data_IF_204558035400
#
_entry.id   IF_204558035400
#
_cell.length_a   1.000
_cell.length_b   1.000
_cell.length_c   1.000
_cell.angle_alpha   90.00
_cell.angle_beta   90.00
_cell.angle_gamma   90.00
#
_symmetry.space_group_name_H-M   'P 1'
#
loop_
_entity.id
_entity.type
_entity.pdbx_description
1 polymer ?
#
# COMPACT_ATOMS: atom_id res chain seq x y z
N UNK A 1 0.99 21.12 9.92
CA UNK A 1 0.36 20.64 8.93
C UNK A 1 1.16 19.93 7.90
N UNK A 2 1.42 18.55 7.90
CA UNK A 2 2.40 17.78 7.00
C UNK A 2 1.64 17.78 5.86
N UNK A 3 2.77 17.93 4.49
CA UNK A 3 2.56 18.23 3.70
C UNK A 3 1.62 16.79 2.81
N UNK A 4 1.14 16.67 2.06
CA UNK A 4 0.41 15.31 0.95
C UNK A 4 1.66 14.48 1.11
N UNK A 5 2.28 13.22 1.53
CA UNK A 5 2.86 12.22 0.66
C UNK A 5 2.68 12.13 -0.76
N UNK A 6 3.38 12.54 -1.80
CA UNK A 6 3.42 12.02 -3.28
C UNK A 6 3.68 10.70 -2.77
N UNK A 7 3.16 10.29 -4.19
CA UNK A 7 3.50 9.12 -4.30
C UNK A 7 4.33 8.45 -4.89
N UNK A 8 5.42 9.31 -5.20
CA UNK A 8 7.01 9.03 -5.46
C UNK A 8 7.39 8.70 -4.86
N UNK A 9 7.37 9.21 -3.62
CA UNK A 9 7.99 9.42 -2.22
C UNK A 9 7.30 7.84 -1.57
N UNK A 10 5.89 7.32 -1.76
CA UNK A 10 5.27 6.30 -1.44
C UNK A 10 5.85 5.25 -2.22
N UNK A 11 6.52 5.54 -3.72
CA UNK A 11 7.34 4.30 -4.74
C UNK A 11 8.84 4.19 -4.44
N UNK A 12 9.24 5.44 -3.46
CA UNK A 12 11.05 5.35 -3.57
C UNK A 12 11.32 5.14 -1.85
N UNK A 13 10.29 4.71 -1.14
CA UNK A 13 10.79 4.20 0.33
C UNK A 13 10.90 2.78 0.25
N UNK A 14 11.77 2.34 1.06
CA UNK A 14 12.00 1.09 1.06
C UNK A 14 10.94 -0.15 2.42
N UNK A 15 9.79 -0.51 1.66
CA UNK A 15 8.81 -1.65 2.49
C UNK A 15 9.42 -2.09 3.27
N UNK A 16 10.40 -2.98 2.69
CA UNK A 16 10.94 -4.06 3.40
C UNK A 16 10.74 -4.84 3.17
N UNK A 17 9.63 -5.58 2.84
CA UNK A 17 9.04 -6.77 3.11
C UNK A 17 7.33 -6.32 1.78
N UNK A 18 6.89 -7.11 1.02
CA UNK A 18 5.53 -7.50 0.64
C UNK A 18 4.18 -7.84 1.87
N UNK A 19 4.88 -8.30 3.07
CA UNK A 19 4.25 -7.80 4.32
C UNK A 19 3.85 -6.68 4.74
N UNK A 20 4.84 -5.63 4.77
CA UNK A 20 4.43 -4.05 5.26
C UNK A 20 3.52 -3.49 4.57
N UNK A 21 3.78 -3.97 2.59
CA UNK A 21 2.14 -3.21 2.25
C UNK A 21 1.42 -3.53 2.58
N UNK A 22 1.34 -5.07 3.02
CA UNK A 22 -0.41 -5.45 2.93
C UNK A 22 -0.94 -4.67 4.18
N UNK A 23 -0.04 -4.41 5.31
CA UNK A 23 -0.27 -4.15 6.53
C UNK A 23 -0.59 -2.88 6.25
N UNK A 24 -0.15 -1.92 5.66
CA UNK A 24 -0.16 -0.28 5.45
C UNK A 24 -1.77 -0.52 5.01
N UNK A 25 -1.95 -1.27 3.46
CA UNK A 25 -3.35 -1.63 2.59
C UNK A 25 -4.42 -1.63 3.70
N UNK A 26 -4.08 -2.73 4.51
CA UNK A 26 -5.06 -2.47 5.21
C UNK A 26 -5.76 -1.76 6.23
N UNK A 27 -4.71 -0.59 6.82
CA UNK A 27 -5.13 0.36 7.45
C UNK A 27 -5.48 1.22 6.85
N UNK A 28 -5.28 1.90 5.19
CA UNK A 28 -5.96 2.87 4.73
C UNK A 28 -7.54 2.16 4.42
N UNK A 29 -7.71 1.10 4.07
CA UNK A 29 -8.51 0.52 3.82
C UNK A 29 -9.64 0.09 5.21
N UNK A 30 -9.27 0.56 6.62
CA UNK A 30 -9.94 0.67 7.94
C UNK A 30 -10.33 2.06 7.87
N UNK A 31 -9.57 2.91 7.36
CA UNK A 31 -9.50 4.29 7.94
C UNK A 31 -10.93 4.55 6.60
N UNK A 32 -10.92 4.15 5.51
CA UNK A 32 -11.72 4.46 4.40
C UNK A 32 -13.15 3.90 4.62
N UNK A 33 -13.18 2.87 5.17
CA UNK A 33 -14.48 2.18 5.75
C UNK A 33 -15.03 3.12 7.08
N UNK A 34 -13.96 3.81 8.01
CA UNK A 34 -14.77 4.57 9.22
C UNK A 34 -15.17 5.84 8.38
N UNK A 35 -14.49 6.34 7.31
CA UNK A 35 -14.74 7.47 6.47
C UNK A 35 -16.15 7.28 5.89
N UNK A 36 -16.91 6.40 5.39
CA UNK A 36 -18.03 5.94 4.59
C UNK A 36 -19.19 5.89 5.77
N UNK A 37 -18.47 5.54 6.88
CA UNK A 37 -19.54 5.00 7.98
C UNK A 37 -19.85 6.70 8.28
N UNK A 38 -19.27 7.50 8.68
CA UNK A 38 -19.12 9.01 8.88
C UNK A 38 -20.03 9.83 8.17
N UNK A 39 -19.55 9.20 6.79
CA UNK A 39 -20.42 9.95 5.30
C UNK A 39 -22.17 9.67 5.71
N UNK A 40 -22.54 8.07 6.12
CA UNK A 40 -23.70 7.82 6.21
C UNK A 40 -24.11 8.33 7.29
N UNK A 41 -23.76 8.32 8.35
CA UNK A 41 -24.23 9.30 9.74
C UNK A 41 -24.81 10.75 9.35
N UNK A 42 -23.79 11.23 8.55
CA UNK A 42 -24.07 12.49 8.00
C UNK A 42 -25.06 13.33 6.97
N UNK A 43 -25.29 11.91 6.64
CA UNK A 43 -26.73 12.25 5.42
C UNK A 43 -28.12 11.05 6.37
N UNK A 44 -27.77 10.73 7.44
CA UNK A 44 -29.45 10.35 7.97
C UNK A 44 -29.01 11.94 9.40
N UNK A 45 -28.31 12.64 9.35
CA UNK A 45 -28.58 13.45 10.12
C UNK A 45 -28.79 14.81 9.95
N UNK A 46 -28.51 15.09 8.39
CA UNK A 46 -28.53 16.13 7.17
C UNK A 46 -27.48 17.15 7.72
N UNK A 47 -26.18 16.37 8.36
CA UNK A 47 -25.30 17.23 8.01
C UNK A 47 -24.19 16.78 7.13
N UNK A 48 -24.46 18.04 6.12
CA UNK A 48 -23.61 18.06 4.59
C UNK A 48 -22.28 18.30 4.96
N UNK A 49 -21.99 19.57 5.73
CA UNK A 49 -20.40 19.52 6.51
C UNK A 49 -19.65 18.35 6.54
N UNK A 50 -20.15 17.50 7.52
CA UNK A 50 -19.39 16.20 7.95
C UNK A 50 -19.26 15.28 6.96
N UNK A 51 -20.67 14.78 6.04
CA UNK A 51 -20.70 14.46 4.76
C UNK A 51 -19.63 14.51 3.71
N UNK A 52 -19.99 16.24 3.38
CA UNK A 52 -18.56 16.60 2.46
C UNK A 52 -17.16 16.06 2.46
N UNK A 53 -16.68 16.48 4.16
CA UNK A 53 -15.31 16.49 5.08
C UNK A 53 -14.89 15.13 4.87
N UNK A 54 -16.01 14.00 5.10
CA UNK A 54 -15.58 12.88 5.41
C UNK A 54 -15.34 12.37 3.93
N UNK A 55 -16.37 12.30 2.48
CA UNK A 55 -16.37 12.10 1.29
C UNK A 55 -14.72 12.55 0.98
N UNK A 56 -14.29 13.82 0.90
CA UNK A 56 -12.97 14.41 0.62
C UNK A 56 -11.90 13.65 0.83
N UNK A 57 -12.13 12.92 2.43
CA UNK A 57 -10.93 12.32 2.67
C UNK A 57 -10.79 11.01 2.57
N UNK A 58 -12.26 10.16 2.19
CA UNK A 58 -12.29 9.38 1.50
C UNK A 58 -11.34 9.14 0.25
N UNK A 59 -11.85 10.25 -0.50
CA UNK A 59 -11.18 10.25 -1.49
C UNK A 59 -9.76 10.20 -1.50
N UNK A 60 -9.20 10.93 -0.92
CA UNK A 60 -7.56 11.19 -0.55
C UNK A 60 -7.08 9.49 -0.15
N UNK A 61 -7.70 9.10 0.75
CA UNK A 61 -7.49 7.33 1.21
C UNK A 61 -7.80 6.31 -0.01
N UNK A 62 -8.46 6.63 -1.09
CA UNK A 62 -8.55 5.90 -2.41
C UNK A 62 -7.29 6.17 -2.95
N UNK A 63 -7.05 6.85 -3.34
CA UNK A 63 -5.97 6.86 -3.80
C UNK A 63 -4.25 6.72 -3.60
N UNK A 64 -4.29 6.91 -2.24
CA UNK A 64 -3.40 6.53 -1.29
C UNK A 64 -3.37 4.48 -1.47
N UNK A 65 -4.55 3.94 -1.07
CA UNK A 65 -4.54 2.59 -1.58
C UNK A 65 -4.80 2.10 -2.71
N UNK A 66 -4.89 2.69 -3.63
CA UNK A 66 -4.49 2.00 -5.23
C UNK A 66 -3.31 2.09 -5.48
N UNK A 67 -2.54 3.24 -4.85
CA UNK A 67 -1.28 2.65 -4.66
C UNK A 67 -0.48 2.35 -4.18
N UNK A 68 -1.09 2.08 -2.92
CA UNK A 68 -0.17 0.36 -2.17
C UNK A 68 -0.72 -0.28 -3.23
N UNK A 69 -1.60 -0.99 -3.80
CA UNK A 69 -1.46 -2.15 -4.71
C UNK A 69 -1.00 -2.32 -6.01
N UNK A 70 -0.49 -1.01 -6.20
CA UNK A 70 0.70 -1.36 -7.45
C UNK A 70 1.97 -1.63 -6.56
N UNK A 71 2.36 -0.72 -6.01
CA UNK A 71 3.64 -1.40 -4.78
C UNK A 71 3.54 -2.83 -4.41
N UNK A 72 2.33 -3.34 -4.24
CA UNK A 72 2.21 -4.88 -3.69
C UNK A 72 3.02 -5.84 -4.86
N UNK A 73 2.44 -5.28 -6.08
CA UNK A 73 2.83 -5.88 -7.60
C UNK A 73 4.64 -5.58 -7.41
N UNK A 74 4.87 -4.47 -7.29
CA UNK A 74 6.66 -4.34 -7.33
C UNK A 74 7.42 -5.23 -6.30
N UNK A 75 6.87 -5.15 -5.49
CA UNK A 75 7.63 -5.55 -4.00
C UNK A 75 7.33 -7.21 -4.01
N UNK A 76 6.54 -7.71 -4.63
CA UNK A 76 6.40 -9.38 -5.24
C UNK A 76 7.49 -9.60 -6.06
N UNK A 77 7.81 -8.71 -7.29
CA UNK A 77 8.51 -8.98 -8.53
C UNK A 77 9.79 -8.74 -7.89
N UNK A 78 10.11 -7.50 -6.68
CA UNK A 78 11.53 -7.56 -6.42
C UNK A 78 11.90 -8.69 -5.45
N UNK A 79 10.92 -9.22 -5.20
CA UNK A 79 10.86 -10.76 -4.13
C UNK A 79 10.95 -12.05 -4.78
N UNK A 80 10.64 -11.81 -5.99
CA UNK A 80 11.00 -13.26 -7.14
C UNK A 80 12.42 -12.82 -6.83
N UNK A 81 12.49 -11.74 -7.95
CA UNK A 81 14.02 -11.54 -8.33
C UNK A 81 15.09 -12.14 -7.30
N UNK A 82 15.02 -11.20 -5.76
CA UNK A 82 16.15 -11.76 -4.53
C UNK A 82 15.57 -13.53 -4.34
N UNK A 83 15.13 -13.93 -4.53
CA UNK A 83 15.11 -15.08 -4.27
C UNK A 83 15.86 -15.91 -5.27
N UNK A 84 15.63 -15.77 -6.87
CA UNK A 84 16.51 -16.15 -8.04
C UNK A 84 17.86 -15.86 -7.94
N UNK A 85 18.26 -14.42 -7.44
CA UNK A 85 19.62 -14.51 -7.18
C UNK A 85 20.14 -15.14 -5.66
N UNK A 86 19.31 -15.24 -4.95
CA UNK A 86 20.02 -16.26 -3.92
C UNK A 86 20.40 -17.82 -4.48
N UNK A 87 19.12 -18.06 -5.19
CA UNK A 87 19.29 -19.87 -5.51
C UNK A 87 20.37 -20.03 -6.81
N UNK A 88 20.59 -18.86 -7.44
CA UNK A 88 21.97 -18.85 -8.46
C UNK A 88 23.06 -18.93 -8.08
N UNK A 89 23.16 -18.24 -6.12
CA UNK A 89 24.24 -18.09 -5.65
C UNK A 89 24.84 -19.22 -4.66
N UNK A 90 23.58 -19.75 -4.63
CA UNK A 90 23.55 -21.23 -3.76
C UNK A 90 23.68 -22.85 -4.81
N UNK A 91 24.21 -22.23 -6.26
CA UNK A 91 24.20 -23.24 -7.46
C UNK A 91 25.98 -23.80 -6.82
N UNK A 92 26.26 -24.24 -6.13
CA UNK A 92 27.90 -25.21 -5.98
C UNK A 92 28.22 -25.20 -7.72
N UNK A 93 29.16 -24.31 -7.87
CA UNK A 93 29.73 -24.90 -9.14
C UNK A 93 30.11 -26.60 -9.09
N UNK A 94 29.67 -26.87 -10.46
CA UNK A 94 29.66 -28.37 -10.46
C UNK A 94 30.90 -28.79 -10.71
N UNK A 95 31.05 -29.64 -9.48
CA UNK A 95 32.87 -30.33 -9.33
C UNK A 95 33.06 -30.94 -10.57
N UNK A 96 34.02 -30.13 -11.75
CA UNK A 96 34.20 -30.76 -12.57
C UNK A 96 34.85 -32.02 -11.72
N UNK A 97 34.20 -33.49 -12.34
CA UNK A 97 34.74 -34.64 -12.44
C UNK A 97 36.18 -34.84 -13.41
N UNK A 98 37.01 -34.77 -12.51
CA UNK A 98 38.80 -34.96 -13.45
C UNK A 98 38.57 -36.67 -12.91
#
# INVERSE_FOLDING_TARGET
MSAPTTLEHVMAAPYGSTNKVRAELYDALHLMRLRIEAAMIGIETGDDFALVRSLRLHALHLNYGLSLLVLIEEEKARDRERRDHRWRQQQPHGRAIA
#
